data_IF_919261664019
#
_entry.id   IF_919261664019
#
_cell.length_a   1.000
_cell.length_b   1.000
_cell.length_c   1.000
_cell.angle_alpha   90.00
_cell.angle_beta   90.00
_cell.angle_gamma   90.00
#
_symmetry.space_group_name_H-M   'P 1'
#
loop_
_entity.id
_entity.type
_entity.pdbx_description
1 polymer ?
#
# COMPACT_ATOMS: atom_id res chain seq x y z
N UNK A 1 2.95 -25.69 26.88
CA UNK A 1 3.04 -27.13 25.66
C UNK A 1 3.30 -26.16 24.02
N UNK A 2 3.81 -26.33 23.10
CA UNK A 2 3.65 -25.79 21.47
C UNK A 2 2.88 -26.86 21.18
N UNK A 3 1.99 -25.95 20.86
CA UNK A 3 0.79 -26.55 19.66
C UNK A 3 1.35 -26.15 18.19
N UNK A 4 0.88 -27.64 17.49
CA UNK A 4 0.94 -27.52 16.01
C UNK A 4 0.13 -27.05 15.59
N UNK A 5 0.64 -25.81 14.58
CA UNK A 5 0.13 -24.94 13.81
C UNK A 5 -0.43 -25.65 12.14
N UNK A 6 -1.32 -25.65 11.85
CA UNK A 6 -1.72 -26.22 10.22
C UNK A 6 -0.81 -25.26 9.13
N UNK A 7 0.09 -26.05 8.93
CA UNK A 7 0.63 -25.82 7.55
C UNK A 7 -0.43 -24.75 6.58
N UNK A 8 0.16 -23.09 6.30
CA UNK A 8 -0.43 -22.70 5.05
C UNK A 8 -0.32 -23.46 3.84
N UNK A 9 -1.68 -23.77 3.22
CA UNK A 9 -1.50 -24.40 1.78
C UNK A 9 -0.71 -23.46 1.00
N UNK A 10 0.40 -23.38 0.31
CA UNK A 10 1.06 -22.62 -0.41
C UNK A 10 1.07 -23.17 -1.81
N UNK A 11 0.39 -24.02 -2.12
CA UNK A 11 0.78 -24.71 -3.36
C UNK A 11 -0.07 -24.29 -4.56
N UNK A 12 -0.87 -23.34 -4.22
CA UNK A 12 -1.77 -22.43 -5.34
C UNK A 12 -1.78 -20.79 -4.47
N UNK A 13 -1.23 -20.63 -4.02
CA UNK A 13 -1.02 -19.12 -3.94
C UNK A 13 -0.31 -18.46 -4.86
N UNK A 14 -1.10 -18.81 -6.09
CA UNK A 14 -1.22 -17.97 -7.24
C UNK A 14 -0.86 -16.75 -6.84
N UNK A 15 -0.03 -15.69 -6.60
CA UNK A 15 -0.28 -14.29 -5.74
C UNK A 15 -1.18 -13.69 -6.77
N UNK A 16 -2.75 -13.92 -6.55
CA UNK A 16 -3.88 -13.34 -7.06
C UNK A 16 -3.87 -11.34 -7.07
N UNK A 17 -3.33 -11.24 -6.18
CA UNK A 17 -3.32 -9.90 -5.98
C UNK A 17 -1.81 -9.24 -6.25
N UNK A 18 -0.86 -9.86 -7.20
CA UNK A 18 0.24 -9.29 -8.22
C UNK A 18 -0.29 -9.52 -9.29
N UNK A 19 -1.26 -9.59 -9.68
CA UNK A 19 -1.89 -10.10 -10.97
C UNK A 19 -2.52 -8.69 -11.53
N UNK A 20 -2.02 -7.78 -12.51
CA UNK A 20 -2.27 -7.22 -13.18
C UNK A 20 -2.61 -7.52 -14.93
N UNK A 21 -3.34 -7.09 -15.63
CA UNK A 21 -3.20 -7.29 -17.25
C UNK A 21 -2.04 -7.93 -17.40
N UNK A 22 -2.66 -9.00 -18.54
CA UNK A 22 -1.08 -10.19 -19.30
C UNK A 22 -0.53 -9.11 -20.13
N UNK A 23 -0.77 -7.82 -20.76
CA UNK A 23 0.17 -6.94 -21.32
C UNK A 23 1.41 -6.47 -20.79
N UNK A 24 1.91 -6.49 -20.88
CA UNK A 24 3.00 -5.51 -19.85
C UNK A 24 3.19 -4.34 -20.86
N UNK A 25 2.91 -2.85 -20.15
CA UNK A 25 2.58 -1.69 -20.33
C UNK A 25 3.88 -1.26 -21.46
N UNK A 26 3.36 -0.35 -22.28
CA UNK A 26 4.67 0.54 -23.45
C UNK A 26 5.54 1.64 -22.31
N UNK A 27 4.79 1.99 -21.37
CA UNK A 27 5.23 2.81 -20.41
C UNK A 27 6.38 2.63 -19.52
N UNK A 28 7.61 3.17 -19.61
CA UNK A 28 8.46 2.69 -18.33
C UNK A 28 7.80 3.55 -16.82
N UNK A 29 7.37 4.76 -16.85
CA UNK A 29 6.46 4.60 -15.54
C UNK A 29 5.59 3.97 -15.01
N UNK A 30 4.70 2.89 -15.88
CA UNK A 30 3.46 2.13 -15.76
C UNK A 30 4.41 0.71 -15.77
N UNK A 31 5.53 0.27 -15.82
CA UNK A 31 6.62 -0.63 -15.93
C UNK A 31 7.19 -0.57 -14.46
N UNK A 32 7.64 0.67 -14.35
CA UNK A 32 8.01 1.16 -12.58
C UNK A 32 6.67 0.72 -11.75
N UNK A 33 5.77 1.17 -11.94
CA UNK A 33 4.92 1.19 -10.64
C UNK A 33 4.40 -0.37 -10.66
N UNK A 34 4.65 -0.93 -11.63
CA UNK A 34 4.60 -2.38 -11.50
C UNK A 34 5.62 -3.01 -10.53
N UNK A 35 6.50 -2.78 -11.08
CA UNK A 35 7.47 -3.41 -10.14
C UNK A 35 7.79 -2.80 -9.00
N UNK A 36 7.28 -1.51 -8.66
CA UNK A 36 7.41 -1.44 -6.90
C UNK A 36 6.35 -2.34 -6.31
N UNK A 37 5.32 -1.63 -7.06
CA UNK A 37 3.82 -2.43 -6.47
C UNK A 37 3.80 -3.92 -6.59
N UNK A 38 4.43 -4.97 -6.99
CA UNK A 38 5.42 -5.93 -6.78
C UNK A 38 6.36 -6.78 -5.72
N UNK A 39 6.50 -5.08 -5.56
CA UNK A 39 8.11 -5.26 -4.36
C UNK A 39 7.01 -5.15 -3.01
N UNK A 40 5.99 -4.49 -3.28
CA UNK A 40 5.61 -3.92 -2.11
C UNK A 40 4.72 -5.23 -1.24
N UNK A 41 4.03 -5.76 -2.36
CA UNK A 41 3.23 -6.93 -1.95
C UNK A 41 4.44 -7.87 -1.17
N UNK A 42 5.72 -8.26 -1.91
CA UNK A 42 6.46 -9.42 -1.48
C UNK A 42 6.99 -9.04 0.26
N UNK A 43 6.96 -7.65 0.15
CA UNK A 43 7.36 -7.41 1.32
C UNK A 43 6.48 -7.40 2.17
N UNK A 44 5.56 -6.94 1.90
CA UNK A 44 4.32 -7.13 2.89
C UNK A 44 3.94 -8.59 3.45
N UNK A 45 3.96 -9.40 1.98
CA UNK A 45 3.22 -11.04 2.78
C UNK A 45 4.94 -11.29 3.21
N UNK A 46 5.98 -10.97 3.40
CA UNK A 46 7.36 -11.43 4.26
C UNK A 46 7.60 -10.30 5.61
N UNK A 47 6.74 -9.90 6.11
CA UNK A 47 6.56 -9.16 7.22
C UNK A 47 7.43 -8.26 7.58
N UNK A 48 8.03 -7.69 5.95
CA UNK A 48 8.55 -6.28 6.08
C UNK A 48 7.76 -5.10 5.49
N UNK A 49 6.82 -4.80 6.77
CA UNK A 49 5.99 -3.85 6.49
C UNK A 49 6.14 -2.58 6.16
N UNK A 50 6.92 -1.75 7.00
CA UNK A 50 7.72 -0.76 6.45
C UNK A 50 7.81 -0.58 4.99
N UNK A 51 9.18 -1.32 4.56
CA UNK A 51 9.53 -1.41 2.96
C UNK A 51 8.62 -1.52 1.81
N UNK A 52 6.89 -2.53 2.45
CA UNK A 52 5.97 -2.22 1.52
C UNK A 52 4.93 -0.68 1.29
N UNK A 53 4.82 -0.31 3.04
CA UNK A 53 4.32 1.26 2.89
C UNK A 53 5.22 1.75 2.05
N UNK A 54 6.53 2.13 1.87
CA UNK A 54 7.66 3.24 1.23
C UNK A 54 7.02 2.71 -0.01
N UNK A 55 7.11 1.72 -0.66
CA UNK A 55 7.03 1.03 -2.40
C UNK A 55 5.71 1.39 -2.69
N UNK A 56 4.39 1.26 -1.92
CA UNK A 56 3.14 1.95 -1.96
C UNK A 56 3.52 3.50 -2.52
N UNK A 57 3.83 4.22 -1.24
CA UNK A 57 3.70 5.63 -1.33
C UNK A 57 4.70 5.83 -2.58
N UNK A 58 5.72 5.31 -2.94
CA UNK A 58 6.50 5.86 -3.83
C UNK A 58 5.70 5.35 -5.42
N UNK A 59 4.83 4.53 -5.77
CA UNK A 59 4.08 4.42 -6.97
C UNK A 59 3.42 5.85 -7.09
N UNK A 60 2.62 6.40 -6.32
CA UNK A 60 1.95 7.69 -6.12
C UNK A 60 2.51 8.89 -6.67
N UNK A 61 4.16 8.63 -5.86
CA UNK A 61 4.95 9.66 -6.46
C UNK A 61 5.72 9.83 -7.45
N UNK A 62 5.47 8.92 -8.63
CA UNK A 62 5.79 8.34 -10.07
C UNK A 62 5.58 10.17 -10.46
N UNK A 63 3.93 10.58 -10.91
CA UNK A 63 3.08 11.76 -11.38
C UNK A 63 3.13 12.80 -10.06
N UNK A 64 3.27 12.78 -8.64
CA UNK A 64 3.16 13.42 -8.10
C UNK A 64 4.13 13.91 -7.47
N UNK A 65 5.13 14.43 -7.59
CA UNK A 65 6.23 14.51 -7.58
C UNK A 65 6.34 15.80 -6.03
N UNK A 66 6.68 15.16 -5.29
CA UNK A 66 6.94 16.45 -4.21
C UNK A 66 5.49 16.19 -2.88
N UNK A 67 5.69 16.72 -1.80
CA UNK A 67 4.91 16.06 -0.83
C UNK A 67 3.83 16.99 -1.06
N UNK A 68 3.75 18.05 -1.42
CA UNK A 68 2.36 18.83 -1.38
C UNK A 68 1.27 17.86 -2.54
N UNK A 69 2.08 17.45 -3.67
CA UNK A 69 1.22 16.89 -5.27
C UNK A 69 0.55 15.52 -4.52
N UNK A 70 1.57 15.00 -3.86
CA UNK A 70 1.35 13.59 -3.14
C UNK A 70 0.10 13.65 -2.12
N UNK A 71 0.02 14.74 -1.12
CA UNK A 71 -0.89 14.90 -0.44
C UNK A 71 -2.19 15.34 -1.34
N UNK A 72 -2.19 16.24 -1.93
CA UNK A 72 -3.49 16.60 -2.47
C UNK A 72 -4.60 15.04 -3.58
N UNK A 73 -3.04 14.28 -3.64
CA UNK A 73 -3.57 13.02 -4.59
C UNK A 73 -4.34 12.59 -3.75
N UNK A 74 -3.88 12.08 -2.09
CA UNK A 74 -4.23 11.06 -0.95
C UNK A 74 -5.57 11.76 -0.78
N UNK A 75 -5.57 12.78 -0.77
CA UNK A 75 -6.83 13.62 -0.04
C UNK A 75 -8.20 13.51 -0.45
N UNK A 76 -8.00 13.44 -2.20
CA UNK A 76 -8.90 13.21 -3.43
C UNK A 76 -9.40 11.76 -3.46
N UNK A 77 -8.20 11.06 -3.40
CA UNK A 77 -8.44 9.63 -3.96
C UNK A 77 -8.34 8.78 -2.62
N UNK A 78 -8.63 9.02 -1.42
CA UNK A 78 -8.97 8.56 0.27
C UNK A 78 -10.14 8.67 0.04
N UNK A 79 -11.08 9.58 -0.28
CA UNK A 79 -12.60 10.24 0.00
C UNK A 79 -13.39 8.90 -1.19
N UNK A 80 -13.18 8.70 -2.16
CA UNK A 80 -13.02 8.09 -3.26
C UNK A 80 -12.88 6.48 -2.93
N UNK A 81 -12.16 6.14 -2.24
CA UNK A 81 -12.06 4.99 -1.85
C UNK A 81 -12.87 4.58 -0.86
N UNK A 82 -13.02 5.25 0.41
CA UNK A 82 -13.43 5.39 1.64
C UNK A 82 -15.27 5.59 1.23
N UNK A 83 -15.65 5.93 0.03
CA UNK A 83 -17.06 6.27 -0.26
C UNK A 83 -17.37 4.43 -1.00
N UNK A 84 -16.69 4.31 -1.72
CA UNK A 84 -16.58 2.72 -2.57
C UNK A 84 -16.20 1.38 -1.54
N UNK A 85 -15.94 1.95 -0.54
CA UNK A 85 -15.86 0.67 0.45
C UNK A 85 -17.26 0.12 0.54
N UNK A 86 -17.87 -1.19 0.83
CA UNK A 86 -18.99 -1.44 1.10
C UNK A 86 -19.29 -1.30 2.64
N UNK A 87 -20.37 -0.93 3.18
CA UNK A 87 -20.45 -1.01 4.94
C UNK A 87 -20.10 -2.06 5.19
N UNK A 88 -19.18 -2.01 6.32
CA UNK A 88 -18.41 -2.86 6.74
C UNK A 88 -17.06 -3.00 6.59
N UNK A 89 -16.52 -2.51 5.56
CA UNK A 89 -14.98 -2.04 5.60
C UNK A 89 -14.05 -1.77 7.17
N UNK A 90 -14.15 -3.29 7.54
CA UNK A 90 -13.01 -3.32 8.76
C UNK A 90 -12.14 -2.37 8.56
N UNK A 91 -11.52 -2.40 7.52
CA UNK A 91 -9.70 -2.20 7.13
C UNK A 91 -9.76 -0.49 7.26
N UNK A 92 -10.93 0.42 6.39
CA UNK A 92 -10.91 1.93 6.77
C UNK A 92 -11.16 2.33 7.83
N UNK A 93 -12.26 1.37 8.44
CA UNK A 93 -12.35 1.93 9.86
C UNK A 93 -11.25 1.70 10.80
N UNK A 94 -10.69 0.88 10.76
CA UNK A 94 -9.43 0.72 11.68
C UNK A 94 -8.53 1.34 11.07
N UNK A 95 -7.93 1.85 10.13
CA UNK A 95 -7.08 3.24 9.33
C UNK A 95 -7.67 3.98 10.26
N UNK A 96 -9.10 4.59 10.29
CA UNK A 96 -9.35 6.31 10.65
C UNK A 96 -9.35 6.13 11.83
N UNK A 97 -9.32 4.67 12.56
CA UNK A 97 -9.27 4.54 14.45
C UNK A 97 -7.56 5.19 14.48
N UNK A 98 -7.16 4.43 13.72
CA UNK A 98 -5.41 4.31 13.93
C UNK A 98 -4.61 6.40 13.82
N UNK A 99 -5.72 6.84 12.82
CA UNK A 99 -5.41 8.03 12.12
C UNK A 99 -5.80 9.30 13.37
N UNK A 100 -6.73 8.71 14.40
CA UNK A 100 -7.63 9.54 15.37
C UNK A 100 -7.75 10.97 15.13
N UNK A 101 -7.15 12.11 15.49
CA UNK A 101 -7.34 13.50 15.28
C UNK A 101 -6.52 14.13 13.90
N UNK A 102 -5.78 13.11 13.78
CA UNK A 102 -4.54 13.98 12.12
C UNK A 102 -5.40 13.26 11.26
N UNK A 103 -5.78 14.19 10.05
CA UNK A 103 -6.09 13.62 8.53
C UNK A 103 -5.34 12.49 8.08
N UNK A 104 -6.28 11.81 7.57
CA UNK A 104 -5.64 10.38 6.76
C UNK A 104 -4.01 10.76 5.80
N UNK A 105 -4.28 12.01 5.07
CA UNK A 105 -3.17 12.20 3.75
C UNK A 105 -2.06 12.67 4.20
N UNK A 106 -1.92 13.61 5.66
CA UNK A 106 -0.94 13.51 6.39
C UNK A 106 -0.11 12.53 7.42
N UNK A 107 -1.74 11.93 8.19
CA UNK A 107 -0.85 10.68 8.70
C UNK A 107 -0.10 9.71 7.41
N UNK A 108 -0.55 9.75 6.22
CA UNK A 108 0.12 8.74 5.25
C UNK A 108 1.46 9.44 4.87
N UNK A 109 1.41 10.24 5.09
CA UNK A 109 3.01 11.18 4.42
C UNK A 109 3.78 11.46 5.27
N UNK A 110 3.38 11.37 6.99
CA UNK A 110 4.36 11.68 7.86
C UNK A 110 4.77 10.56 8.57
N UNK A 111 3.92 9.10 8.68
CA UNK A 111 4.00 7.92 9.65
C UNK A 111 4.51 6.90 8.30
N UNK A 112 3.97 6.84 6.87
CA UNK A 112 4.20 5.94 6.11
C UNK A 112 5.16 6.55 4.92
N UNK A 113 5.75 7.75 4.90
CA UNK A 113 6.58 7.53 3.90
C UNK A 113 8.09 7.84 5.08
N UNK A 114 7.73 8.43 6.34
CA UNK A 114 9.07 9.08 6.90
C UNK A 114 9.48 8.08 8.04
N UNK A 115 8.79 7.07 8.68
CA UNK A 115 8.98 6.22 9.62
C UNK A 115 9.54 5.01 8.89
N UNK A 116 10.17 4.63 7.66
CA UNK A 116 11.09 3.67 6.86
C UNK A 116 12.21 4.75 6.14
N UNK A 117 12.37 5.57 5.81
CA UNK A 117 13.49 6.51 5.37
C UNK A 117 14.78 6.76 6.46
N UNK A 118 13.92 7.42 7.43
CA UNK A 118 15.41 7.46 8.36
C UNK A 118 15.88 6.83 9.78
N UNK A 119 17.13 6.25 9.45
CA UNK A 119 17.41 5.66 10.45
C UNK A 119 18.18 6.55 11.51
N UNK A 120 17.67 8.25 10.88
CA UNK A 120 18.07 8.97 12.30
C UNK A 120 17.44 9.40 13.55
N UNK A 121 18.50 10.27 14.29
CA UNK A 121 17.76 10.49 15.90
C UNK A 121 16.31 11.03 15.81
N UNK A 122 15.68 11.13 14.95
CA UNK A 122 14.19 11.35 15.21
C UNK A 122 13.15 10.69 14.62
N UNK A 123 13.96 8.99 14.22
CA UNK A 123 13.07 8.22 13.54
C UNK A 123 12.09 7.98 14.67
N UNK A 124 10.67 7.97 14.14
CA UNK A 124 9.69 8.15 14.80
C UNK A 124 8.82 6.23 14.77
N UNK A 125 9.55 5.38 14.23
CA UNK A 125 9.12 4.01 13.97
C UNK A 125 10.40 3.20 14.59
N UNK A 126 9.82 2.39 15.21
CA UNK A 126 10.88 1.58 15.77
C UNK A 126 10.48 -0.01 15.03
N UNK A 127 11.42 -0.63 14.00
CA UNK A 127 10.77 -1.77 13.63
C UNK A 127 10.57 -3.13 14.20
N UNK A 128 11.25 -2.91 15.34
CA UNK A 128 11.03 -3.82 16.16
C UNK A 128 10.16 -4.07 17.34
N UNK A 129 9.07 -2.91 17.05
CA UNK A 129 7.79 -2.54 18.01
C UNK A 129 6.89 -3.38 17.27
N UNK A 130 5.93 -4.18 18.05
CA UNK A 130 5.09 -5.18 17.39
C UNK A 130 3.63 -3.78 17.21
N UNK A 131 3.45 -2.59 18.50
CA UNK A 131 2.41 -1.70 17.94
C UNK A 131 2.95 -1.11 16.49
N UNK A 132 4.24 -0.64 16.20
CA UNK A 132 4.68 -0.21 14.97
C UNK A 132 4.26 -0.80 13.92
N UNK A 133 4.49 -2.24 13.87
CA UNK A 133 4.80 -3.35 12.85
C UNK A 133 2.62 -3.36 12.99
N UNK A 134 2.11 -3.48 13.62
CA UNK A 134 0.03 -3.41 13.84
C UNK A 134 0.07 -2.11 13.04
N UNK A 135 0.35 -1.21 13.30
CA UNK A 135 -0.14 -0.11 13.14
C UNK A 135 0.39 0.31 11.50
N UNK A 136 1.82 -0.09 11.09
CA UNK A 136 2.16 -0.23 9.56
C UNK A 136 1.06 -1.06 8.61
N UNK A 137 1.04 -2.10 9.05
CA UNK A 137 0.14 -3.34 8.78
C UNK A 137 -1.43 -2.43 7.91
N UNK A 138 -1.83 -1.91 9.25
CA UNK A 138 -3.27 -1.60 8.85
C UNK A 138 -3.17 -0.42 7.95
N UNK A 139 -2.43 0.47 7.94
CA UNK A 139 -1.75 1.44 7.13
C UNK A 139 -1.20 0.93 5.51
N UNK A 140 -0.62 -0.03 5.56
CA UNK A 140 -0.20 -0.58 4.24
C UNK A 140 -1.39 -1.34 3.32
N UNK A 141 -2.42 -1.26 4.08
CA UNK A 141 -3.62 -2.22 3.47
C UNK A 141 -4.51 -1.27 2.80
N UNK A 142 -4.54 0.16 3.40
CA UNK A 142 -5.22 1.22 2.92
C UNK A 142 -4.06 1.63 1.64
N UNK A 143 -2.86 1.75 2.05
CA UNK A 143 -1.75 2.09 0.70
C UNK A 143 -1.92 1.45 -0.22
N UNK A 144 -2.13 -0.21 -0.22
CA UNK A 144 -1.78 -0.99 -1.28
C UNK A 144 -3.27 -0.56 -1.97
N UNK A 145 -4.42 -0.42 -1.69
CA UNK A 145 -5.45 -0.07 -2.73
C UNK A 145 -5.54 1.28 -3.06
N UNK A 146 -4.96 2.14 -2.39
CA UNK A 146 -4.69 3.76 -2.80
C UNK A 146 -3.42 3.41 -4.19
N UNK A 147 -2.52 2.58 -4.32
CA UNK A 147 -1.22 2.49 -5.00
C UNK A 147 -2.23 1.49 -6.36
N UNK A 148 -2.89 0.43 -6.03
CA UNK A 148 -3.93 -0.30 -6.93
C UNK A 148 -4.66 0.57 -7.94
N UNK A 149 -5.71 1.86 -7.54
CA UNK A 149 -6.36 2.63 -8.12
C UNK A 149 -5.70 3.64 -8.65
N UNK A 150 -4.29 3.84 -7.86
CA UNK A 150 -3.61 4.88 -8.94
C UNK A 150 -2.67 4.09 -10.13
N UNK A 151 -2.70 2.89 -10.04
CA UNK A 151 -2.35 2.26 -11.40
C UNK A 151 -3.19 2.13 -12.39
N UNK A 152 -4.38 1.86 -11.81
CA UNK A 152 -5.40 1.75 -12.99
C UNK A 152 -6.09 3.18 -13.21
N UNK A 153 -6.21 4.21 -12.56
CA UNK A 153 -6.53 5.66 -13.02
C UNK A 153 -5.27 6.52 -13.67
N UNK A 154 -4.13 6.46 -13.83
CA UNK A 154 -3.32 6.37 -14.47
C UNK A 154 -2.66 6.13 -15.60
N UNK A 155 -2.97 4.93 -15.13
CA UNK A 155 -1.36 3.96 -16.42
C UNK A 155 -2.85 3.16 -17.05
N UNK A 156 -3.95 3.81 -17.19
CA UNK A 156 -5.16 2.37 -17.74
C UNK A 156 -4.83 0.88 -17.43
N UNK A 157 -4.08 0.47 -16.41
CA UNK A 157 -3.69 -0.86 -16.02
C UNK A 157 -4.81 -1.21 -15.70
N UNK A 158 -5.79 -2.61 -16.06
CA UNK A 158 -6.57 -3.27 -15.01
C UNK A 158 -6.38 -4.02 -14.13
N UNK A 159 -6.62 -4.75 -13.11
CA UNK A 159 -6.04 -5.15 -12.14
C UNK A 159 -7.09 -7.00 -12.00
N UNK A 160 -7.66 -6.98 -13.80
CA UNK A 160 -8.27 -8.32 -14.23
C UNK A 160 -7.34 -8.67 -15.00
N UNK A 161 -6.90 -10.09 -14.65
CA UNK A 161 -6.01 -11.45 -15.85
C UNK A 161 -6.38 -10.81 -16.92
N UNK A 162 -7.89 -10.99 -17.55
CA UNK A 162 -8.02 -10.82 -19.05
C UNK A 162 -8.60 -9.79 -19.17
N UNK A 163 -8.76 -8.80 -18.71
CA UNK A 163 -9.29 -7.29 -19.41
C UNK A 163 -8.94 -7.30 -20.62
N UNK A 164 -7.56 -7.40 -21.26
CA UNK A 164 -6.78 -6.91 -21.74
C UNK A 164 -7.82 -6.89 -23.32
N UNK A 165 -8.07 -6.12 -23.90
CA UNK A 165 -7.76 -5.24 -25.26
C UNK A 165 -6.91 -5.70 -25.95
#
# INVERSE_FOLDING_TARGET
MPVAVTKRDLAFTTSHEYIFDRKIPDSEEARRALALFREARNAQQNGFISYAALNYYKIIEIRHHGKEAARKWFVTNFEALRTASKQGDDDIARFLALCGNEPPHKYIHDSCRIAVAHAGKHSKSDPDDAHEIRRLHTAADVMHRLARRFIEMEFAVSDVMYAGT
#
